data_IF_081995730729
#
_entry.id   IF_081995730729
#
_cell.length_a   1.000
_cell.length_b   1.000
_cell.length_c   1.000
_cell.angle_alpha   90.00
_cell.angle_beta   90.00
_cell.angle_gamma   90.00
#
_symmetry.space_group_name_H-M   'P 1'
#
loop_
_entity.id
_entity.type
_entity.pdbx_description
1 polymer ?
#
# COMPACT_ATOMS: atom_id res chain seq x y z
N UNK A 1 -25.93 12.52 36.42
CA UNK A 1 -24.70 13.31 36.84
C UNK A 1 -23.65 12.40 37.22
N UNK A 2 -23.80 11.68 38.30
CA UNK A 2 -22.02 10.94 38.47
C UNK A 2 -21.81 9.99 37.40
N UNK A 3 -22.15 9.48 36.61
CA UNK A 3 -22.33 8.48 35.69
C UNK A 3 -21.58 9.79 34.46
N UNK A 4 -21.79 10.70 34.33
CA UNK A 4 -21.47 11.61 33.37
C UNK A 4 -20.64 12.69 33.54
N UNK A 5 -20.00 12.52 34.75
CA UNK A 5 -18.78 13.05 35.24
C UNK A 5 -17.67 12.17 35.20
N UNK A 6 -17.99 10.79 35.49
CA UNK A 6 -17.06 9.80 35.28
C UNK A 6 -16.52 9.52 33.44
N UNK A 7 -17.72 9.69 32.82
CA UNK A 7 -17.51 9.69 31.20
C UNK A 7 -16.81 11.04 30.82
N UNK A 8 -16.91 12.08 31.47
CA UNK A 8 -15.90 13.25 31.32
C UNK A 8 -14.66 12.96 31.52
N UNK A 9 -14.59 12.63 32.72
CA UNK A 9 -12.82 12.20 33.57
C UNK A 9 -12.32 11.25 32.21
N UNK A 10 -13.36 10.64 31.75
CA UNK A 10 -12.29 9.33 31.21
C UNK A 10 -11.87 10.10 29.79
N UNK A 11 -12.79 10.85 29.59
CA UNK A 11 -12.34 11.26 27.64
C UNK A 11 -11.43 12.68 28.08
N UNK A 12 -11.54 13.51 29.33
CA UNK A 12 -10.14 14.09 29.42
C UNK A 12 -9.02 13.40 29.68
N UNK A 13 -8.96 12.43 30.62
CA UNK A 13 -7.81 11.18 30.46
C UNK A 13 -7.33 10.76 29.51
N UNK A 14 -7.99 10.53 28.54
CA UNK A 14 -7.70 9.80 27.31
C UNK A 14 -6.92 11.21 26.51
N UNK A 15 -7.52 12.01 26.54
CA UNK A 15 -7.15 13.26 25.46
C UNK A 15 -5.72 13.66 26.61
N UNK A 16 -5.27 13.53 27.41
CA UNK A 16 -4.04 14.09 28.48
C UNK A 16 -3.02 12.93 27.94
N UNK A 17 -3.50 11.32 28.08
CA UNK A 17 -2.63 10.52 27.73
C UNK A 17 -2.60 10.92 25.88
N UNK A 18 -3.31 11.50 25.01
CA UNK A 18 -2.63 11.25 23.81
C UNK A 18 -1.58 12.37 23.48
N UNK A 19 -2.07 13.24 24.52
CA UNK A 19 -0.90 14.69 24.27
C UNK A 19 0.51 14.50 24.95
N UNK A 20 0.30 13.40 25.97
CA UNK A 20 1.75 12.79 26.41
C UNK A 20 2.27 11.66 25.21
N UNK A 21 1.69 10.87 24.52
CA UNK A 21 1.94 10.27 23.29
C UNK A 21 2.22 10.74 22.44
N UNK A 22 1.63 11.81 21.85
CA UNK A 22 1.56 12.81 20.63
C UNK A 22 3.39 13.70 20.62
N UNK A 23 3.45 13.51 21.99
CA UNK A 23 4.43 14.96 22.46
C UNK A 23 5.82 14.59 23.16
N UNK A 24 5.31 13.52 23.95
CA UNK A 24 6.62 12.85 24.99
C UNK A 24 7.26 12.11 24.26
N UNK A 25 7.79 11.92 22.95
CA UNK A 25 8.49 11.33 22.92
C UNK A 25 9.61 12.04 21.76
N UNK A 26 10.82 11.87 21.57
CA UNK A 26 12.01 12.62 21.13
C UNK A 26 12.43 11.27 19.85
N UNK A 27 11.74 10.90 18.86
CA UNK A 27 12.00 9.95 17.71
C UNK A 27 10.86 9.38 16.85
N UNK A 28 11.32 8.83 15.74
CA UNK A 28 10.63 7.72 15.32
C UNK A 28 10.08 6.91 15.95
N UNK A 29 9.00 6.06 16.18
CA UNK A 29 8.68 4.74 16.87
C UNK A 29 9.43 3.74 16.56
N UNK A 30 9.71 2.69 17.09
CA UNK A 30 10.18 1.43 16.86
C UNK A 30 9.11 0.61 16.44
N UNK A 31 9.76 -0.71 15.61
CA UNK A 31 8.54 -1.14 15.45
C UNK A 31 7.74 -1.62 16.07
N UNK A 32 8.11 -2.51 17.83
CA UNK A 32 7.24 -2.81 18.77
C UNK A 32 6.29 -1.65 19.32
N UNK A 33 6.95 -0.62 19.61
CA UNK A 33 6.50 0.52 19.75
C UNK A 33 4.75 0.73 18.92
N UNK A 34 5.11 0.34 17.90
CA UNK A 34 4.16 0.95 16.49
C UNK A 34 3.30 -0.31 16.91
N UNK A 35 3.69 -1.69 16.88
CA UNK A 35 2.75 -2.82 17.47
C UNK A 35 1.84 -2.94 18.60
N UNK A 36 2.57 -2.25 19.78
CA UNK A 36 1.72 -1.75 20.98
C UNK A 36 0.91 -0.62 20.93
N UNK A 37 0.74 0.14 20.29
CA UNK A 37 0.15 1.02 19.87
C UNK A 37 -1.19 0.49 19.19
N UNK A 38 -0.83 -0.48 18.19
CA UNK A 38 -1.81 -0.92 17.66
C UNK A 38 -3.06 -1.72 17.95
N UNK A 39 -2.11 -2.75 19.02
CA UNK A 39 -2.97 -3.62 19.71
C UNK A 39 -3.97 -2.65 20.66
N UNK A 40 -3.26 -1.58 21.19
CA UNK A 40 -3.78 -1.07 21.99
C UNK A 40 -5.55 -0.10 21.73
N UNK A 41 -4.92 0.45 20.27
CA UNK A 41 -6.21 0.63 19.73
C UNK A 41 -6.93 -0.15 18.72
N UNK A 42 -6.61 -1.47 19.12
CA UNK A 42 -7.42 -2.14 18.43
C UNK A 42 -8.30 -3.22 19.93
N UNK A 43 -8.17 -3.43 20.57
CA UNK A 43 -8.34 -3.66 21.91
C UNK A 43 -9.24 -2.39 22.42
N UNK A 44 -8.84 -1.11 22.48
CA UNK A 44 -9.53 -0.04 22.47
C UNK A 44 -11.12 0.18 21.64
N UNK A 45 -11.30 -0.07 20.24
CA UNK A 45 -12.12 -0.55 18.98
C UNK A 45 -13.14 -1.69 19.81
N UNK A 46 -12.40 -2.62 20.23
CA UNK A 46 -13.57 -3.69 21.05
C UNK A 46 -14.46 -3.49 21.84
N UNK A 47 -13.78 -2.66 22.98
CA UNK A 47 -14.71 -2.01 24.12
C UNK A 47 -15.55 -0.96 23.60
N UNK A 48 -15.00 0.40 22.45
CA UNK A 48 -15.69 0.56 21.70
C UNK A 48 -16.88 0.43 20.92
N UNK A 49 -17.02 -0.69 20.80
CA UNK A 49 -18.03 -1.01 20.00
C UNK A 49 -19.22 -1.45 20.83
N UNK A 50 -18.40 -2.85 22.30
CA UNK A 50 -19.38 -3.15 23.31
C UNK A 50 -20.08 -1.77 24.23
N UNK A 51 -19.34 -0.46 24.29
CA UNK A 51 -20.00 0.30 24.75
C UNK A 51 -21.19 0.99 23.01
N UNK A 52 -21.20 1.04 22.09
CA UNK A 52 -21.64 1.95 21.35
C UNK A 52 -23.03 1.13 21.53
N UNK A 53 -23.26 -0.49 21.76
CA UNK A 53 -24.44 -1.24 21.52
C UNK A 53 -25.09 -1.29 22.90
N UNK A 54 -24.59 -0.39 23.72
CA UNK A 54 -25.21 -0.46 24.86
C UNK A 54 -25.88 1.09 25.52
N UNK A 55 -25.22 1.81 24.75
CA UNK A 55 -25.27 3.18 25.43
C UNK A 55 -26.14 4.01 24.29
N UNK A 56 -27.26 5.60 24.80
CA UNK A 56 -27.76 6.48 24.42
C UNK A 56 -26.97 7.70 23.58
N UNK A 57 -27.99 8.30 22.87
CA UNK A 57 -27.35 9.30 21.97
C UNK A 57 -26.32 10.35 22.17
N UNK A 58 -26.33 10.29 23.69
CA UNK A 58 -25.16 11.46 24.14
C UNK A 58 -23.73 11.07 24.49
N UNK A 59 -23.99 9.38 24.67
CA UNK A 59 -22.26 8.78 24.95
C UNK A 59 -22.12 8.36 23.74
N UNK A 60 -23.37 8.44 22.32
CA UNK A 60 -22.64 8.41 20.75
C UNK A 60 -21.44 9.34 20.68
N UNK A 61 -21.59 10.72 21.17
CA UNK A 61 -21.03 11.88 20.86
C UNK A 61 -19.65 11.69 21.13
N UNK A 62 -19.60 11.47 22.54
CA UNK A 62 -18.21 11.32 23.24
C UNK A 62 -17.58 9.94 22.56
N UNK A 63 -18.38 8.89 22.16
CA UNK A 63 -17.82 8.50 21.75
C UNK A 63 -16.77 8.64 19.90
N UNK A 64 -17.74 9.20 19.13
CA UNK A 64 -17.59 9.29 17.90
C UNK A 64 -16.02 10.70 18.20
N UNK A 65 -15.66 11.18 19.79
CA UNK A 65 -14.66 11.89 19.61
C UNK A 65 -13.69 11.07 19.96
N UNK A 66 -13.67 10.07 20.56
CA UNK A 66 -12.72 9.09 21.68
C UNK A 66 -12.66 8.59 19.78
N UNK A 67 -12.99 8.12 19.23
CA UNK A 67 -12.73 7.22 17.76
C UNK A 67 -11.82 8.20 16.48
N UNK A 68 -12.41 9.49 16.89
CA UNK A 68 -11.47 10.67 15.87
C UNK A 68 -10.05 10.41 16.36
N UNK A 69 -10.05 10.40 17.85
CA UNK A 69 -8.93 10.48 18.23
C UNK A 69 -7.85 9.58 18.34
N UNK A 70 -8.44 8.33 18.51
CA UNK A 70 -7.66 7.46 17.77
C UNK A 70 -7.44 6.73 16.48
N UNK A 71 -8.33 7.19 15.73
CA UNK A 71 -7.81 7.19 14.19
C UNK A 71 -6.56 8.37 13.81
N UNK A 72 -6.43 9.65 14.69
CA UNK A 72 -5.25 10.62 14.89
C UNK A 72 -4.44 9.79 15.18
N UNK A 73 -4.36 9.03 16.05
CA UNK A 73 -3.32 8.31 16.90
C UNK A 73 -3.01 7.06 15.93
N UNK A 74 -3.74 6.46 15.23
CA UNK A 74 -3.40 5.33 14.63
C UNK A 74 -2.71 5.49 13.24
N UNK A 75 -3.05 7.13 12.81
CA UNK A 75 -2.78 7.89 11.58
C UNK A 75 -1.10 8.36 11.56
N UNK A 76 -0.82 8.83 13.36
CA UNK A 76 0.71 9.20 13.14
C UNK A 76 1.43 7.79 13.43
N UNK A 77 0.91 7.09 14.18
CA UNK A 77 1.37 5.04 14.29
C UNK A 77 1.40 4.88 12.70
N UNK A 78 1.03 5.31 12.16
CA UNK A 78 0.91 4.12 10.39
C UNK A 78 2.36 4.44 9.96
N UNK A 79 2.52 6.15 10.29
CA UNK A 79 4.05 6.70 9.76
C UNK A 79 5.10 6.60 10.54
N UNK A 80 4.85 5.66 11.93
CA UNK A 80 5.87 5.18 12.47
C UNK A 80 6.41 6.97 13.33
N UNK A 81 5.76 8.23 13.10
CA UNK A 81 6.30 9.52 13.54
C UNK A 81 7.30 9.64 12.85
N UNK A 82 8.13 9.42 11.72
CA UNK A 82 8.77 9.52 10.55
C UNK A 82 7.88 10.78 9.74
N UNK A 83 8.46 11.78 9.95
CA UNK A 83 8.78 12.56 8.45
C UNK A 83 9.22 12.34 7.11
N UNK A 84 10.24 11.52 7.30
CA UNK A 84 10.95 10.91 6.15
C UNK A 84 10.47 9.66 5.56
N UNK A 85 9.61 8.63 6.50
CA UNK A 85 8.49 8.00 5.86
C UNK A 85 7.27 8.88 5.49
N UNK A 86 7.12 9.80 5.77
CA UNK A 86 5.75 10.51 4.65
C UNK A 86 6.66 11.15 3.69
N UNK A 87 7.63 12.04 3.84
CA UNK A 87 7.88 13.01 2.35
C UNK A 87 8.54 12.63 1.12
N UNK A 88 9.45 11.14 1.99
CA UNK A 88 10.35 10.30 1.36
C UNK A 88 10.36 8.93 0.60
N UNK A 89 11.30 8.09 0.29
CA UNK A 89 10.50 6.71 0.03
C UNK A 89 11.59 6.19 0.67
N UNK A 90 11.19 5.06 1.52
CA UNK A 90 11.80 4.34 2.67
C UNK A 90 12.17 3.08 2.06
N UNK A 91 11.15 2.38 1.56
CA UNK A 91 11.56 0.98 0.59
C UNK A 91 11.20 1.26 -0.82
N UNK A 92 12.83 0.96 -1.15
CA UNK A 92 12.68 0.96 -2.70
C UNK A 92 12.43 -0.16 -3.61
N UNK A 93 12.69 -1.14 -2.46
CA UNK A 93 12.21 -2.64 -3.25
C UNK A 93 10.96 -2.89 -3.46
N UNK A 94 9.70 -2.70 -3.53
CA UNK A 94 8.63 -2.21 -3.83
C UNK A 94 8.34 -1.48 -5.23
N UNK A 95 8.83 -0.03 -5.29
CA UNK A 95 8.65 1.05 -6.34
C UNK A 95 9.83 0.30 -7.40
N UNK A 96 10.95 -0.31 -7.08
CA UNK A 96 11.64 -0.85 -8.32
C UNK A 96 11.17 -1.81 -8.75
N UNK A 97 10.18 -3.01 -8.27
CA UNK A 97 9.80 -3.63 -8.94
C UNK A 97 8.58 -3.28 -9.95
N UNK A 98 7.95 -2.39 -9.64
CA UNK A 98 6.46 -1.97 -9.72
C UNK A 98 6.39 -0.89 -10.66
N UNK A 99 7.28 0.19 -10.95
CA UNK A 99 7.71 1.68 -11.50
C UNK A 99 8.68 0.75 -12.14
N UNK A 100 10.51 0.22 -12.65
CA UNK A 100 10.54 -0.49 -13.70
C UNK A 100 9.68 -0.89 -14.40
N UNK A 101 9.34 -2.63 -14.17
CA UNK A 101 8.74 -3.48 -14.69
C UNK A 101 7.46 -3.21 -15.82
N UNK A 102 6.71 -1.71 -14.85
CA UNK A 102 5.34 -1.32 -15.62
C UNK A 102 5.74 -0.58 -16.69
N UNK A 103 6.70 0.39 -16.35
CA UNK A 103 7.18 0.98 -17.23
C UNK A 103 7.83 0.44 -18.69
N UNK A 104 8.67 -0.80 -18.57
CA UNK A 104 9.71 -1.11 -19.66
C UNK A 104 9.00 -2.99 -19.54
N UNK A 105 7.59 -2.75 -19.52
CA UNK A 105 6.62 -4.36 -19.69
C UNK A 105 7.22 -4.50 -21.06
N UNK A 106 6.87 -3.83 -22.30
CA UNK A 106 7.06 -4.36 -23.54
C UNK A 106 8.04 -5.10 -23.96
N UNK A 107 9.28 -4.54 -23.05
CA UNK A 107 10.96 -5.71 -23.43
C UNK A 107 11.30 -6.27 -22.19
N UNK A 108 10.30 -6.24 -20.70
CA UNK A 108 10.97 -7.23 -19.58
C UNK A 108 9.96 -7.97 -19.77
N UNK A 109 8.99 -7.96 -20.14
CA UNK A 109 7.80 -9.15 -19.99
C UNK A 109 7.66 -8.98 -18.47
N UNK A 110 6.92 -10.21 -18.27
CA UNK A 110 7.08 -10.37 -16.16
C UNK A 110 8.45 -10.72 -15.78
N UNK A 111 9.21 -11.32 -16.43
CA UNK A 111 10.14 -12.19 -16.23
C UNK A 111 11.43 -12.28 -15.91
N UNK A 112 12.07 -10.44 -17.16
CA UNK A 112 13.15 -10.33 -17.59
C UNK A 112 13.95 -9.48 -16.92
N UNK A 113 13.44 -8.50 -15.46
CA UNK A 113 13.52 -7.44 -14.76
C UNK A 113 14.51 -7.47 -14.31
N UNK A 114 14.83 -8.89 -13.66
CA UNK A 114 16.64 -8.91 -12.50
C UNK A 114 17.57 -9.16 -14.12
N UNK A 115 17.22 -9.85 -14.96
CA UNK A 115 18.16 -9.94 -15.74
C UNK A 115 18.91 -8.68 -16.37
N UNK A 116 17.86 -7.88 -16.72
CA UNK A 116 17.92 -6.71 -17.20
C UNK A 116 18.76 -5.60 -16.11
N UNK A 117 18.42 -5.60 -14.93
CA UNK A 117 18.59 -4.95 -13.88
C UNK A 117 20.09 -4.64 -13.49
N UNK A 118 20.17 -6.22 -13.33
CA UNK A 118 22.23 -6.27 -13.31
C UNK A 118 23.02 -6.42 -14.39
N UNK A 119 22.96 -6.30 -15.44
CA UNK A 119 23.25 -5.50 -16.28
C UNK A 119 23.31 -4.44 -16.50
N UNK A 120 22.29 -3.80 -16.58
CA UNK A 120 21.96 -2.28 -16.16
C UNK A 120 23.03 -1.67 -15.53
N UNK A 121 23.18 -2.09 -14.13
CA UNK A 121 23.82 -1.58 -12.96
C UNK A 121 25.68 -2.04 -13.37
N UNK A 122 25.84 -3.50 -13.83
CA UNK A 122 27.22 -3.00 -14.31
C UNK A 122 27.90 -2.00 -15.06
N UNK A 123 27.21 -1.92 -16.16
CA UNK A 123 27.02 -1.11 -17.83
C UNK A 123 26.91 0.15 -17.10
N UNK A 124 26.33 0.65 -15.97
CA UNK A 124 26.61 2.35 -15.32
C UNK A 124 27.48 2.26 -14.11
N UNK A 125 27.65 2.04 -13.05
CA UNK A 125 28.20 2.68 -12.01
C UNK A 125 28.45 1.45 -10.70
N UNK A 126 27.94 0.13 -11.00
CA UNK A 126 27.95 -1.16 -10.51
C UNK A 126 28.06 -1.00 -9.29
N UNK A 127 26.82 -0.58 -8.52
CA UNK A 127 25.95 -0.26 -7.20
C UNK A 127 26.79 -0.73 -6.35
N UNK A 128 25.99 -2.22 -6.88
CA UNK A 128 26.47 -3.53 -6.37
C UNK A 128 26.33 -5.07 -6.80
N UNK A 129 26.53 -4.58 -8.37
CA UNK A 129 25.74 -5.75 -9.52
C UNK A 129 27.30 -6.68 -8.94
N UNK A 130 28.18 -6.26 -9.48
CA UNK A 130 29.68 -7.33 -9.22
C UNK A 130 29.47 -8.24 -7.84
N UNK A 131 28.57 -8.04 -7.02
CA UNK A 131 28.80 -8.47 -5.40
C UNK A 131 27.34 -9.70 -5.71
N UNK A 132 26.63 -9.60 -6.29
CA UNK A 132 25.91 -10.59 -6.32
C UNK A 132 26.34 -11.65 -6.90
N UNK A 133 25.51 -12.84 -6.04
CA UNK A 133 26.03 -14.34 -6.26
C UNK A 133 25.40 -14.77 -7.24
N UNK A 134 24.05 -14.45 -7.03
CA UNK A 134 22.46 -15.58 -7.00
C UNK A 134 21.23 -14.10 -7.35
N UNK A 135 20.35 -14.79 -8.34
CA UNK A 135 19.66 -13.92 -9.43
C UNK A 135 18.13 -15.04 -9.70
N UNK A 136 17.03 -14.74 -8.85
CA UNK A 136 15.89 -15.35 -9.35
C UNK A 136 15.30 -15.39 -10.85
N UNK A 137 15.40 -16.43 -11.52
CA UNK A 137 14.72 -16.60 -12.52
C UNK A 137 13.07 -16.51 -12.25
N UNK A 138 12.15 -15.50 -12.52
CA UNK A 138 11.29 -15.41 -12.19
C UNK A 138 9.89 -16.49 -12.53
N UNK A 139 10.67 -16.93 -13.92
CA UNK A 139 9.76 -18.19 -15.06
C UNK A 139 9.70 -19.35 -13.91
N UNK A 140 10.53 -19.52 -13.33
CA UNK A 140 10.45 -21.09 -12.72
C UNK A 140 11.32 -20.89 -11.15
N UNK A 141 10.99 -19.82 -10.17
CA UNK A 141 11.64 -19.32 -9.36
C UNK A 141 12.73 -19.95 -9.08
N UNK A 142 13.60 -20.48 -9.80
CA UNK A 142 15.18 -20.88 -9.21
C UNK A 142 15.90 -19.65 -9.42
N UNK A 143 16.67 -20.27 -7.98
CA UNK A 143 18.18 -19.72 -8.04
C UNK A 143 19.28 -19.60 -8.63
N UNK A 144 19.29 -18.73 -9.98
CA UNK A 144 20.21 -19.18 -10.45
C UNK A 144 21.61 -18.25 -10.54
N UNK A 145 22.85 -18.55 -11.08
CA UNK A 145 23.84 -17.56 -10.61
C UNK A 145 23.86 -16.16 -11.54
N UNK A 146 24.57 -15.12 -11.04
CA UNK A 146 24.29 -13.77 -11.47
C UNK A 146 25.20 -13.91 -12.75
N UNK A 147 26.20 -14.92 -13.07
CA UNK A 147 26.91 -15.06 -14.41
C UNK A 147 25.87 -15.59 -15.58
N UNK A 148 24.43 -16.30 -15.26
CA UNK A 148 23.88 -16.95 -15.88
C UNK A 148 22.51 -15.78 -16.31
N UNK A 149 22.05 -14.95 -15.00
CA UNK A 149 21.58 -13.64 -15.41
C UNK A 149 22.45 -12.44 -15.61
N UNK A 150 23.68 -12.15 -16.15
CA UNK A 150 24.38 -11.43 -17.23
C UNK A 150 24.37 -11.88 -18.70
N UNK A 151 24.24 -13.25 -19.04
CA UNK A 151 24.08 -13.93 -20.26
C UNK A 151 22.41 -13.41 -20.75
N UNK A 152 21.48 -13.85 -19.77
CA UNK A 152 20.72 -13.61 -19.92
C UNK A 152 20.10 -11.83 -19.92
N UNK A 153 20.71 -11.15 -19.36
CA UNK A 153 20.24 -9.60 -19.10
C UNK A 153 20.64 -8.72 -20.53
N UNK A 154 21.83 -9.69 -21.52
CA UNK A 154 22.35 -9.22 -22.58
C UNK A 154 21.26 -9.68 -23.72
N UNK A 155 20.46 -11.11 -23.51
CA UNK A 155 19.17 -11.43 -24.32
C UNK A 155 18.12 -10.23 -24.44
N UNK A 156 18.11 -10.03 -23.03
CA UNK A 156 16.90 -8.74 -23.11
C UNK A 156 17.40 -7.38 -23.23
N UNK A 157 18.20 -7.00 -23.47
CA UNK A 157 18.78 -5.61 -24.27
C UNK A 157 18.64 -5.95 -25.24
N UNK A 158 18.43 -6.94 -25.71
CA UNK A 158 18.84 -6.91 -28.05
C UNK A 158 16.82 -6.47 -28.02
N UNK A 159 16.22 -6.44 -26.80
CA UNK A 159 14.43 -6.16 -26.97
C UNK A 159 14.12 -4.85 -27.38
N UNK A 160 15.50 -3.82 -26.51
CA UNK A 160 15.33 -2.17 -26.32
C UNK A 160 15.62 -1.99 -27.75
N UNK A 161 15.70 -0.67 -28.10
CA UNK A 161 16.25 0.55 -28.51
C UNK A 161 17.15 0.96 -27.94
N UNK A 162 18.17 1.15 -28.77
CA UNK A 162 19.20 2.01 -27.60
C UNK A 162 18.72 2.95 -26.75
N UNK A 163 17.63 4.23 -27.25
CA UNK A 163 17.10 5.16 -26.47
C UNK A 163 16.53 4.56 -25.19
N UNK A 164 15.92 3.41 -25.01
CA UNK A 164 14.71 3.46 -24.26
C UNK A 164 15.85 2.36 -23.34
N UNK A 165 16.74 1.25 -23.88
CA UNK A 165 17.65 0.51 -22.82
C UNK A 165 18.49 1.81 -21.99
N UNK A 166 18.73 3.20 -22.37
CA UNK A 166 20.06 3.85 -21.79
C UNK A 166 18.28 4.80 -21.19
N UNK A 167 17.35 4.96 -21.13
CA UNK A 167 15.99 5.36 -20.32
C UNK A 167 15.98 4.30 -19.15
N UNK A 168 15.70 3.17 -19.36
CA UNK A 168 15.68 2.18 -18.39
C UNK A 168 17.00 2.15 -17.15
N UNK A 169 17.82 2.32 -17.95
CA UNK A 169 19.34 1.62 -16.75
C UNK A 169 19.44 2.98 -15.96
N UNK A 170 18.81 4.36 -17.00
CA UNK A 170 18.79 5.78 -15.87
C UNK A 170 17.77 5.81 -14.59
N UNK A 171 16.71 5.10 -15.02
CA UNK A 171 15.98 4.86 -14.46
C UNK A 171 16.38 3.35 -12.90
N UNK A 172 16.70 2.91 -13.25
CA UNK A 172 17.02 1.68 -12.50
C UNK A 172 18.35 2.30 -11.54
N UNK A 173 19.36 2.83 -12.25
CA UNK A 173 20.57 3.28 -11.44
C UNK A 173 20.14 4.43 -10.48
N UNK A 174 19.28 5.15 -10.95
CA UNK A 174 18.46 6.13 -9.64
C UNK A 174 17.88 5.65 -8.50
N UNK A 175 17.38 4.02 -8.61
CA UNK A 175 16.67 3.52 -7.89
C UNK A 175 17.89 2.32 -7.47
N UNK A 176 18.53 1.95 -7.84
CA UNK A 176 19.55 1.06 -7.05
C UNK A 176 20.68 2.06 -6.21
N UNK A 177 20.82 3.39 -6.89
CA UNK A 177 21.86 3.95 -5.51
C UNK A 177 21.13 4.21 -4.45
N UNK A 178 20.34 4.15 -4.00
CA UNK A 178 19.73 4.08 -2.94
C UNK A 178 19.17 3.06 -1.82
N UNK A 179 19.95 2.10 -2.43
CA UNK A 179 19.92 0.57 -1.65
C UNK A 179 20.54 -0.53 -1.36
N UNK A 180 21.36 -0.82 -0.26
CA UNK A 180 22.22 -1.15 0.43
C UNK A 180 22.69 -2.51 -0.27
N UNK A 181 23.82 -3.14 -0.23
CA UNK A 181 24.00 -4.44 -0.62
C UNK A 181 22.95 -5.76 -0.27
N UNK A 182 22.90 -5.45 1.27
CA UNK A 182 21.47 -6.52 1.68
C UNK A 182 20.51 -6.34 1.37
N UNK A 183 20.13 -5.45 1.20
CA UNK A 183 19.08 -5.17 0.23
C UNK A 183 18.28 -5.14 -0.95
N UNK A 184 19.74 -5.17 -1.97
CA UNK A 184 19.58 -5.78 -3.42
C UNK A 184 19.66 -7.29 -3.54
N UNK A 185 20.73 -7.88 -2.33
CA UNK A 185 20.80 -9.54 -2.28
C UNK A 185 18.90 -9.97 -2.23
N UNK A 186 18.36 -9.36 -1.19
CA UNK A 186 16.72 -9.66 -0.71
C UNK A 186 15.51 -9.28 -2.42
N UNK A 187 16.42 -8.66 -2.95
CA UNK A 187 15.29 -7.68 -3.95
C UNK A 187 15.83 -9.15 -5.22
N UNK A 188 16.68 -9.46 -5.36
CA UNK A 188 17.31 -10.60 -6.73
C UNK A 188 17.11 -11.50 -6.15
N UNK A 189 16.74 -12.29 -5.51
CA UNK A 189 16.32 -13.13 -4.57
C UNK A 189 14.76 -13.29 -4.12
N UNK A 190 14.09 -12.16 -4.38
CA UNK A 190 12.36 -11.87 -4.07
C UNK A 190 11.21 -12.39 -5.49
N UNK A 191 9.90 -12.56 -5.41
CA UNK A 191 9.57 -12.74 -6.49
C UNK A 191 9.16 -11.76 -7.34
N UNK A 192 9.49 -10.71 -6.97
CA UNK A 192 9.72 -9.25 -7.94
C UNK A 192 8.22 -8.84 -8.65
N UNK A 193 8.42 -9.03 -9.68
CA UNK A 193 7.06 -8.24 -10.62
C UNK A 193 6.40 -9.24 -10.76
N UNK A 194 4.89 -9.61 -9.55
CA UNK A 194 3.55 -10.56 -9.87
C UNK A 194 2.31 -9.55 -9.85
N UNK A 195 2.63 -8.46 -10.34
CA UNK A 195 0.77 -8.29 -10.43
C UNK A 195 0.05 -8.26 -11.59
N UNK A 196 -1.26 -8.42 -11.37
CA UNK A 196 -2.26 -9.06 -12.48
C UNK A 196 -2.17 -8.61 -13.48
N UNK A 197 -2.73 -8.66 -15.44
CA UNK A 197 -2.48 -7.88 -16.06
C UNK A 197 -3.18 -6.48 -15.90
N UNK A 198 -4.17 -6.27 -15.20
CA UNK A 198 -5.06 -5.13 -15.14
C UNK A 198 -4.33 -4.06 -14.47
N UNK A 199 -3.22 -4.56 -13.22
CA UNK A 199 -2.76 -3.76 -12.81
C UNK A 199 -1.71 -2.84 -13.85
N UNK A 200 -0.93 -4.07 -13.87
CA UNK A 200 0.15 -3.63 -15.63
C UNK A 200 -0.52 -2.94 -16.69
N UNK A 201 -1.50 -2.33 -16.53
CA UNK A 201 -2.25 -1.86 -17.89
C UNK A 201 -2.50 -0.38 -17.35
N UNK A 202 -2.59 -0.30 -15.84
CA UNK A 202 -2.97 1.10 -15.51
C UNK A 202 -1.53 1.88 -14.90
N UNK A 203 -0.90 0.65 -13.83
CA UNK A 203 0.22 1.51 -13.02
C UNK A 203 1.41 1.15 -14.05
N UNK A 204 1.74 0.55 -15.10
CA UNK A 204 2.41 0.79 -16.18
C UNK A 204 2.39 2.03 -16.82
N UNK A 205 1.03 1.86 -17.29
CA UNK A 205 0.51 3.48 -17.75
C UNK A 205 1.08 4.85 -16.61
N UNK A 206 1.13 4.82 -15.83
CA UNK A 206 0.91 5.69 -14.85
C UNK A 206 2.60 5.99 -15.07
N UNK A 207 3.40 4.90 -14.74
CA UNK A 207 4.85 4.92 -14.65
C UNK A 207 5.49 5.08 -16.21
N UNK A 208 5.11 5.11 -17.00
CA UNK A 208 5.23 5.36 -18.40
C UNK A 208 5.33 6.98 -18.61
N UNK A 209 3.91 7.54 -17.93
CA UNK A 209 3.48 9.04 -17.93
C UNK A 209 4.56 10.04 -16.93
N UNK A 210 5.15 9.39 -15.97
CA UNK A 210 6.14 9.92 -15.22
C UNK A 210 7.49 9.55 -14.82
N UNK A 211 8.25 10.42 -15.25
CA UNK A 211 9.53 10.55 -15.19
C UNK A 211 9.84 9.95 -13.70
N UNK A 212 11.39 9.27 -13.45
CA UNK A 212 11.44 8.58 -12.33
C UNK A 212 11.70 9.90 -11.01
N UNK A 213 12.15 11.20 -11.61
CA UNK A 213 12.58 12.16 -10.77
C UNK A 213 10.92 12.46 -9.80
N UNK A 214 9.88 12.12 -10.40
CA UNK A 214 8.36 12.51 -10.06
C UNK A 214 8.13 11.27 -9.14
N UNK A 215 8.85 10.23 -9.25
CA UNK A 215 7.95 8.88 -8.65
C UNK A 215 7.53 9.12 -7.15
N UNK A 216 7.61 10.31 -6.47
CA UNK A 216 7.21 10.03 -5.20
C UNK A 216 5.80 10.59 -5.34
N UNK A 217 5.38 11.17 -6.26
CA UNK A 217 3.89 11.99 -6.74
C UNK A 217 2.97 10.47 -6.86
N UNK A 218 4.06 9.72 -8.01
CA UNK A 218 3.35 8.14 -8.31
C UNK A 218 2.41 7.79 -6.64
N UNK A 219 3.42 7.14 -5.79
CA UNK A 219 3.54 6.62 -5.00
C UNK A 219 2.71 7.63 -3.68
N UNK A 220 2.04 8.81 -3.66
CA UNK A 220 1.18 9.44 -2.92
C UNK A 220 0.00 9.40 -3.70
N UNK A 221 -0.37 8.90 -4.76
CA UNK A 221 -1.86 8.73 -5.41
C UNK A 221 -2.26 7.71 -4.89
N UNK A 222 -1.94 6.34 -4.06
CA UNK A 222 -2.72 5.91 -2.97
C UNK A 222 -3.26 6.45 -2.08
N UNK A 223 -2.73 7.47 -1.20
CA UNK A 223 -2.86 8.56 -0.19
C UNK A 223 -4.06 8.63 -0.73
N UNK A 224 -3.63 9.68 -2.09
CA UNK A 224 -5.07 10.36 -2.54
C UNK A 224 -6.58 9.28 -2.78
N UNK A 225 -6.23 8.20 -3.35
CA UNK A 225 -6.93 7.47 -3.63
C UNK A 225 -8.14 7.14 -2.13
N UNK A 226 -7.20 6.54 -0.83
CA UNK A 226 -7.67 5.95 0.11
C UNK A 226 -8.42 7.62 1.24
N UNK A 227 -7.80 8.38 0.55
CA UNK A 227 -8.34 9.72 1.49
C UNK A 227 -10.13 9.69 0.51
N UNK A 228 -10.02 9.71 -0.53
CA UNK A 228 -11.25 9.83 -1.33
C UNK A 228 -12.14 8.55 -1.61
N UNK A 229 -11.26 7.43 -0.72
CA UNK A 229 -12.55 6.70 -0.26
C UNK A 229 -13.19 6.35 0.80
N UNK A 230 -12.28 6.70 1.91
CA UNK A 230 -13.01 7.06 2.93
C UNK A 230 -13.68 8.18 2.99
N UNK A 231 -13.32 9.51 2.61
CA UNK A 231 -14.96 10.96 2.33
C UNK A 231 -15.90 10.26 1.72
N UNK A 232 -15.83 9.36 0.73
CA UNK A 232 -16.88 8.92 -0.27
C UNK A 232 -17.83 7.97 1.25
N UNK A 233 -16.82 6.75 1.55
CA UNK A 233 -17.55 6.27 3.08
C UNK A 233 -18.48 7.16 4.15
N UNK A 234 -17.82 8.57 4.50
CA UNK A 234 -18.18 9.99 5.03
C UNK A 234 -19.56 10.47 4.61
N UNK A 235 -19.46 10.51 3.45
CA UNK A 235 -20.37 11.13 2.75
C UNK A 235 -22.42 9.89 2.94
N UNK A 236 -21.26 9.24 2.14
CA UNK A 236 -22.62 8.01 1.65
C UNK A 236 -23.29 7.38 3.35
N UNK A 237 -22.26 7.02 4.42
CA UNK A 237 -22.77 6.43 5.38
C UNK A 237 -22.90 7.16 6.66
N UNK A 238 -21.82 8.46 6.79
CA UNK A 238 -21.99 9.07 7.68
C UNK A 238 -20.21 9.41 8.77
N UNK A 239 -20.22 9.46 9.36
CA UNK A 239 -19.25 9.57 10.12
C UNK A 239 -18.83 8.93 11.06
N UNK A 240 -19.70 7.61 11.64
CA UNK A 240 -19.35 6.91 12.01
C UNK A 240 -18.93 5.52 12.30
N UNK A 241 -20.06 5.24 10.39
CA UNK A 241 -18.99 4.26 9.20
C UNK A 241 -17.24 4.62 9.05
N UNK A 242 -17.10 5.96 8.88
CA UNK A 242 -15.79 6.63 8.20
C UNK A 242 -14.78 6.30 9.62
N UNK A 243 -15.28 6.84 10.56
CA UNK A 243 -14.47 6.31 11.85
C UNK A 243 -13.81 5.30 12.30
N UNK A 244 -15.03 4.39 12.25
CA UNK A 244 -14.26 2.70 12.27
C UNK A 244 -14.02 2.16 11.27
N UNK A 245 -14.24 2.47 9.75
CA UNK A 245 -13.30 2.25 9.37
C UNK A 245 -11.69 2.86 8.85
N UNK A 246 -11.50 3.94 9.38
CA UNK A 246 -11.04 4.53 9.40
C UNK A 246 -9.63 3.90 10.65
N UNK A 247 -10.06 3.69 11.46
CA UNK A 247 -9.63 3.07 12.63
C UNK A 247 -9.38 1.82 12.58
N UNK A 248 -9.90 0.76 11.87
CA UNK A 248 -9.69 -0.54 11.24
C UNK A 248 -8.16 -0.62 10.53
N UNK A 249 -7.89 0.75 9.18
CA UNK A 249 -7.48 0.65 8.77
C UNK A 249 -5.88 0.99 8.93
N UNK A 250 -6.23 2.38 9.79
CA UNK A 250 -4.87 2.41 10.71
C UNK A 250 -4.67 1.40 11.38
N UNK A 251 -4.83 0.99 12.15
CA UNK A 251 -4.79 -0.30 12.61
C UNK A 251 -4.13 -2.06 12.49
N UNK A 252 -5.25 -2.47 11.18
CA UNK A 252 -4.82 -3.48 11.05
C UNK A 252 -3.68 -4.19 10.52
N UNK A 253 -3.06 -4.91 10.63
CA UNK A 253 -1.73 -5.65 10.12
C UNK A 253 -1.71 -5.90 8.88
N UNK A 254 -2.49 -5.91 8.45
CA UNK A 254 -2.52 -5.90 6.61
C UNK A 254 -1.81 -4.98 6.25
N UNK A 255 -2.38 -3.90 6.78
CA UNK A 255 -1.93 -2.27 6.18
C UNK A 255 -0.46 -2.10 7.03
N UNK A 256 -0.01 -2.50 7.84
CA UNK A 256 1.43 -2.08 8.25
C UNK A 256 2.49 -1.91 6.99
N UNK A 257 1.98 -2.79 5.80
CA UNK A 257 3.29 -2.83 4.83
C UNK A 257 2.54 -2.97 3.48
N UNK A 258 2.49 -2.33 2.54
CA UNK A 258 2.96 -1.43 1.98
C UNK A 258 2.47 -0.25 2.87
N UNK A 259 3.51 0.87 2.78
CA UNK A 259 2.70 1.98 4.09
C UNK A 259 2.34 3.30 2.59
N UNK A 260 1.21 3.58 2.94
CA UNK A 260 0.73 4.44 1.86
C UNK A 260 2.01 5.77 1.40
N UNK A 261 2.10 5.84 0.40
CA UNK A 261 3.12 6.80 -0.37
C UNK A 261 4.08 6.25 -0.56
N UNK A 262 4.55 4.65 -0.33
CA UNK A 262 5.66 4.44 -0.45
C UNK A 262 5.67 3.09 -1.01
N UNK A 263 4.70 2.73 -1.75
CA UNK A 263 4.46 2.26 -3.04
C UNK A 263 3.50 2.68 -4.18
N UNK A 264 3.42 2.01 -5.44
CA UNK A 264 2.86 1.96 -6.55
C UNK A 264 1.78 1.34 -6.70
N UNK A 265 0.59 2.46 -6.76
CA UNK A 265 -0.61 1.76 -6.39
C UNK A 265 -1.32 0.06 -6.18
N UNK A 266 -1.04 -0.28 -4.49
CA UNK A 266 -1.04 -0.92 -3.72
C UNK A 266 -2.48 -0.82 -2.68
N UNK A 267 -3.01 -0.05 -3.30
CA UNK A 267 -4.19 0.26 -2.53
C UNK A 267 -5.71 0.68 -3.64
N UNK A 268 -5.48 0.31 -4.45
CA UNK A 268 -6.31 0.75 -5.91
C UNK A 268 -7.49 -0.04 -5.72
N UNK A 269 -7.18 -1.28 -5.32
CA UNK A 269 -8.09 -2.76 -5.52
C UNK A 269 -9.11 -1.79 -4.08
N UNK A 270 -8.62 -1.46 -2.89
CA UNK A 270 -9.37 -1.46 -2.24
C UNK A 270 -10.01 -0.30 -2.05
N UNK A 271 -9.63 0.94 -2.51
CA UNK A 271 -10.35 1.77 -2.91
C UNK A 271 -11.80 1.82 -3.82
N UNK A 272 -11.27 1.07 -5.18
CA UNK A 272 -12.44 0.17 -5.52
C UNK A 272 -13.26 -0.25 -5.52
N UNK A 273 -13.43 -1.48 -4.07
CA UNK A 273 -14.29 -2.15 -3.28
C UNK A 273 -14.92 -1.04 -2.70
N UNK A 274 -14.03 -0.35 -1.94
CA UNK A 274 -14.87 0.71 -1.11
C UNK A 274 -15.95 1.71 -1.56
N UNK A 275 -15.54 2.37 -2.99
CA UNK A 275 -16.46 3.09 -3.87
C UNK A 275 -17.52 2.40 -4.40
N UNK A 276 -17.03 0.88 -4.61
CA UNK A 276 -18.06 -0.22 -5.07
C UNK A 276 -19.73 -0.40 -4.57
N UNK A 277 -19.19 -0.25 -2.97
CA UNK A 277 -20.32 -0.42 -1.88
C UNK A 277 -20.82 0.94 -1.66
N UNK A 278 -20.37 2.12 -1.66
CA UNK A 278 -20.50 3.54 -1.94
C UNK A 278 -21.42 3.44 -2.69
N UNK A 279 -21.01 2.92 -4.00
CA UNK A 279 -22.05 3.54 -5.23
C UNK A 279 -23.09 2.10 -5.06
N UNK A 280 -23.19 1.73 -4.93
CA UNK A 280 -24.64 0.34 -4.23
C UNK A 280 -25.23 0.90 -3.56
N UNK A 281 -24.69 2.04 -2.49
CA UNK A 281 -25.79 2.04 -1.05
C UNK A 281 -26.23 3.26 -2.13
N UNK A 282 -25.90 4.06 -2.97
CA UNK A 282 -26.48 4.85 -3.88
C UNK A 282 -27.38 4.61 -5.38
N UNK A 283 -27.68 3.35 -5.21
CA UNK A 283 -28.37 2.22 -6.59
C UNK A 283 -27.39 3.06 -7.98
N UNK A 284 -26.04 3.05 -8.05
CA UNK A 284 -25.49 3.17 -8.60
C UNK A 284 -24.66 2.21 -9.39
N UNK A 285 -26.05 0.98 -9.66
CA UNK A 285 -25.26 -0.38 -10.22
C UNK A 285 -24.11 -0.73 -11.08
N UNK A 286 -24.57 -0.06 -12.07
CA UNK A 286 -22.98 -0.20 -13.12
C UNK A 286 -21.39 0.51 -12.69
N UNK A 287 -21.92 1.48 -11.66
CA UNK A 287 -20.34 2.30 -11.57
C UNK A 287 -20.12 1.38 -10.25
N UNK A 288 -20.78 0.11 -9.68
CA UNK A 288 -20.46 -0.40 -8.57
C UNK A 288 -19.78 -1.73 -9.34
N UNK A 289 -21.03 -2.35 -10.05
CA UNK A 289 -19.79 -3.46 -10.99
C UNK A 289 -18.80 -3.38 -11.37
N UNK A 290 -18.91 -2.40 -12.15
CA UNK A 290 -17.33 -1.61 -13.06
C UNK A 290 -16.12 -1.82 -11.66
N UNK A 291 -16.53 -1.10 -10.71
CA UNK A 291 -15.77 -0.98 -9.34
C UNK A 291 -15.14 -2.26 -8.68
N UNK A 292 -15.95 -2.88 -8.94
CA UNK A 292 -15.79 -4.39 -8.05
C UNK A 292 -15.28 -5.15 -8.93
N UNK A 293 -15.77 -5.31 -10.09
CA UNK A 293 -15.15 -5.88 -11.61
C UNK A 293 -13.44 -5.71 -11.47
N UNK A 294 -13.10 -4.21 -11.72
CA UNK A 294 -11.64 -3.60 -11.68
C UNK A 294 -10.84 -4.58 -10.22
N UNK A 295 -11.65 -4.18 -8.96
CA UNK A 295 -10.65 -4.29 -7.62
C UNK A 295 -10.32 -5.92 -7.89
N UNK A 296 -11.46 -6.87 -8.28
CA UNK A 296 -11.22 -8.31 -8.55
C UNK A 296 -10.20 -8.67 -9.45
N UNK A 297 -10.08 -7.94 -10.64
CA UNK A 297 -9.18 -8.05 -11.81
C UNK A 297 -7.80 -7.37 -11.40
N UNK A 298 -7.76 -6.71 -10.25
CA UNK A 298 -6.29 -5.85 -9.62
C UNK A 298 -5.46 -6.82 -9.12
N UNK A 299 -6.69 -7.56 -7.96
CA UNK A 299 -6.37 -8.67 -7.13
C UNK A 299 -7.55 -9.59 -7.03
N UNK A 300 -7.09 -11.15 -6.51
CA UNK A 300 -8.21 -11.97 -7.05
C UNK A 300 -8.78 -11.85 -5.58
N UNK A 301 -8.32 -12.02 -4.79
CA UNK A 301 -9.12 -11.70 -3.59
C UNK A 301 -10.71 -11.43 -2.86
N UNK A 302 -10.89 -10.25 -4.23
CA UNK A 302 -12.10 -9.62 -3.60
C UNK A 302 -13.21 -9.94 -4.79
N UNK A 303 -12.63 -10.97 -5.34
CA UNK A 303 -13.46 -11.81 -6.47
C UNK A 303 -14.88 -12.51 -5.21
N UNK A 304 -14.07 -12.59 -3.84
CA UNK A 304 -15.26 -12.96 -3.14
C UNK A 304 -16.16 -12.62 -2.99
N UNK A 305 -16.76 -10.97 -3.04
CA UNK A 305 -17.64 -10.38 -3.43
C UNK A 305 -18.15 -10.49 -4.31
N UNK A 306 -18.25 -11.36 -5.62
CA UNK A 306 -19.12 -11.45 -6.78
C UNK A 306 -19.84 -12.69 -6.29
N UNK A 307 -19.38 -13.59 -4.94
CA UNK A 307 -20.03 -14.67 -5.56
C UNK A 307 -21.41 -14.93 -4.93
N UNK A 308 -22.38 -13.40 -4.57
CA UNK A 308 -23.42 -13.80 -4.29
C UNK A 308 -24.11 -13.54 -5.52
N UNK A 309 -24.10 -12.77 -6.58
CA UNK A 309 -24.01 -12.63 -7.70
C UNK A 309 -24.19 -13.81 -8.77
N UNK A 310 -22.91 -14.64 -8.48
CA UNK A 310 -22.71 -15.76 -9.39
C UNK A 310 -23.88 -16.77 -8.46
N UNK A 311 -24.24 -17.52 -7.12
CA UNK A 311 -25.06 -17.95 -6.94
C UNK A 311 -26.46 -17.30 -7.25
N UNK A 312 -26.63 -16.32 -7.23
CA UNK A 312 -28.01 -15.84 -8.04
C UNK A 312 -27.85 -16.09 -9.36
N UNK A 313 -26.95 -15.76 -10.49
CA UNK A 313 -27.08 -15.83 -11.41
C UNK A 313 -27.20 -17.79 -12.10
N UNK A 314 -26.49 -18.34 -11.22
CA UNK A 314 -27.13 -20.05 -11.48
C UNK A 314 -28.47 -20.51 -11.21
N UNK A 315 -29.05 -19.88 -10.00
CA UNK A 315 -29.98 -20.31 -9.34
C UNK A 315 -31.39 -19.62 -10.23
N UNK A 316 -30.83 -18.99 -11.45
CA UNK A 316 -32.09 -18.85 -12.60
C UNK A 316 -32.19 -19.66 -13.55
N UNK A 317 -30.68 -20.62 -13.88
CA UNK A 317 -30.92 -21.56 -14.98
C UNK A 317 -31.40 -22.84 -14.63
#
# INVERSE_FOLDING_TARGET
MRSERAAGIVTAAALLALLVLLFGFTGPWTRDASIAVRTGLAAFAVVAVGVRLAVGARIVLWLRGALLVAVVVGSVNYYRRSSEVFWGIDDYSDVTYYYLNGKYLDELGHYDLYPAMILADLETNDHHASRIERVRDLRDDELKSASFALLKGAEVKKRFSAARWAAFAHDADVLLARQTLAELRYIYIDHGYNPPATWSVVGGALASAVPIAWLKLLTLLDLGLVVAAFTAVGWVFGIEPLLWGMLFFVTTFSGRWPVLGQALLRFDWLCALIGAMCALRRDRYGLAGGLLGYAAASRVFPAIFLGAWLFEAVGDT
#
